data_IF_347190760824
#
_entry.id   IF_347190760824
#
_cell.length_a   1.000
_cell.length_b   1.000
_cell.length_c   1.000
_cell.angle_alpha   90.00
_cell.angle_beta   90.00
_cell.angle_gamma   90.00
#
_symmetry.space_group_name_H-M   'P 1'
#
loop_
_entity.id
_entity.type
_entity.pdbx_description
1 polymer ?
#
# COMPACT_ATOMS: atom_id res chain seq x y z
N UNK A 1 10.55 -13.35 15.09
CA UNK A 1 10.61 -13.59 13.71
C UNK A 1 9.87 -12.28 13.41
N UNK A 2 10.88 -11.17 12.44
CA UNK A 2 10.30 -10.05 11.92
C UNK A 2 9.22 -10.91 10.57
N UNK A 3 8.23 -9.64 10.61
CA UNK A 3 7.64 -9.98 9.42
C UNK A 3 8.13 -10.22 7.75
N UNK A 4 7.26 -11.04 6.83
CA UNK A 4 8.03 -10.53 5.92
C UNK A 4 6.77 -9.85 4.92
N UNK A 5 7.12 -9.21 3.83
CA UNK A 5 6.31 -7.96 3.44
C UNK A 5 6.67 -9.23 1.94
N UNK A 6 5.99 -9.38 0.88
CA UNK A 6 6.08 -9.46 -0.53
C UNK A 6 5.08 -9.08 -1.62
N UNK A 7 5.47 -8.80 -2.61
CA UNK A 7 4.54 -7.93 -3.27
C UNK A 7 3.60 -8.83 -4.26
N UNK A 8 2.20 -8.28 -4.38
CA UNK A 8 1.72 -8.60 -5.09
C UNK A 8 1.20 -8.39 -6.42
N UNK A 9 1.62 -9.60 -7.39
CA UNK A 9 1.70 -9.61 -8.78
C UNK A 9 0.57 -9.98 -9.63
N UNK A 10 -0.65 -10.94 -8.91
CA UNK A 10 -1.39 -11.33 -9.72
C UNK A 10 -2.97 -10.53 -9.76
N UNK A 11 -3.64 -10.25 -11.10
CA UNK A 11 -4.21 -9.04 -10.76
C UNK A 11 -5.94 -9.89 -10.25
N UNK A 12 -5.75 -11.09 -10.25
CA UNK A 12 -6.81 -11.83 -9.83
C UNK A 12 -6.45 -11.23 -7.70
N UNK A 13 -5.40 -11.04 -7.46
CA UNK A 13 -5.27 -11.03 -6.05
C UNK A 13 -5.90 -9.45 -5.74
N UNK A 14 -5.37 -8.32 -6.68
CA UNK A 14 -5.62 -7.34 -6.41
C UNK A 14 -7.50 -6.82 -6.58
N UNK A 15 -7.91 -7.69 -7.73
CA UNK A 15 -9.70 -7.93 -7.77
C UNK A 15 -10.09 -8.32 -6.45
N UNK A 16 -9.80 -9.46 -5.41
CA UNK A 16 -9.78 -10.02 -4.48
C UNK A 16 -10.13 -9.06 -3.01
N UNK A 17 -8.96 -8.79 -3.20
CA UNK A 17 -8.79 -7.61 -2.01
C UNK A 17 -9.52 -6.09 -2.59
N UNK A 18 -10.00 -5.77 -3.57
CA UNK A 18 -10.79 -4.64 -3.76
C UNK A 18 -12.70 -4.86 -3.54
N UNK A 19 -12.80 -6.29 -3.69
CA UNK A 19 -14.36 -6.91 -4.05
C UNK A 19 -14.24 -6.93 -2.50
N UNK A 20 -13.63 -7.63 -1.69
CA UNK A 20 -13.79 -8.13 -0.52
C UNK A 20 -12.90 -7.32 1.10
N UNK A 21 -12.08 -6.70 0.97
CA UNK A 21 -11.15 -5.66 2.06
C UNK A 21 -12.24 -4.02 2.48
N UNK A 22 -11.46 -3.70 2.76
CA UNK A 22 -11.84 -2.33 3.11
C UNK A 22 -10.99 -0.94 2.35
N UNK A 23 -11.43 -0.16 2.27
CA UNK A 23 -11.46 0.89 1.10
C UNK A 23 -11.13 1.83 2.19
N UNK A 24 -9.52 2.21 2.32
CA UNK A 24 -9.62 3.49 3.42
C UNK A 24 -8.59 4.84 2.55
N UNK A 25 -9.83 5.85 2.56
CA UNK A 25 -9.37 7.00 1.57
C UNK A 25 -8.30 8.19 2.50
N UNK A 26 -7.56 8.69 2.03
CA UNK A 26 -6.67 9.29 2.72
C UNK A 26 -5.80 11.19 1.61
N UNK A 27 -5.20 11.68 1.77
CA UNK A 27 -5.20 12.83 0.84
C UNK A 27 -4.15 12.56 0.34
N UNK A 28 -3.32 11.39 0.11
CA UNK A 28 -1.96 11.39 -0.76
C UNK A 28 -1.96 9.58 -1.35
N UNK A 29 -2.31 8.72 -0.62
CA UNK A 29 -2.40 7.32 -0.18
C UNK A 29 -3.87 6.74 -0.28
N UNK A 30 -4.66 5.89 -1.31
CA UNK A 30 -5.57 5.32 -0.68
C UNK A 30 -5.30 3.78 -0.30
N UNK A 31 -5.90 3.21 0.69
CA UNK A 31 -5.26 2.29 0.98
C UNK A 31 -6.36 0.73 1.00
N UNK A 32 -6.58 -0.21 0.66
CA UNK A 32 -6.97 -1.37 0.65
C UNK A 32 -7.20 -2.26 1.54
N UNK A 33 -7.52 -3.06 2.22
CA UNK A 33 -6.80 -4.08 3.46
C UNK A 33 -7.86 -5.17 3.49
N UNK A 34 -7.34 -6.50 3.56
CA UNK A 34 -7.96 -7.49 3.62
C UNK A 34 -7.53 -8.43 4.78
N UNK A 35 -7.44 -8.93 5.44
CA UNK A 35 -7.06 -10.17 6.26
C UNK A 35 -7.14 -11.20 5.74
N UNK A 36 -6.22 -11.90 6.02
CA UNK A 36 -6.16 -12.94 4.98
C UNK A 36 -5.55 -14.27 5.48
N UNK A 37 -6.05 -15.16 6.84
CA UNK A 37 -4.97 -16.34 7.34
C UNK A 37 -4.24 -17.27 6.53
N UNK A 38 -4.71 -17.09 5.67
CA UNK A 38 -3.81 -18.34 4.72
C UNK A 38 -2.51 -17.21 4.33
N UNK A 39 -2.19 -16.01 4.67
CA UNK A 39 -0.61 -15.45 4.03
C UNK A 39 0.33 -16.38 4.89
N UNK A 40 0.71 -17.09 5.86
CA UNK A 40 1.47 -17.86 6.46
C UNK A 40 2.58 -16.71 7.04
N UNK A 41 1.69 -15.61 8.19
CA UNK A 41 2.09 -14.82 8.84
C UNK A 41 2.92 -13.80 8.28
N UNK A 42 2.86 -13.56 6.71
CA UNK A 42 3.16 -12.26 6.23
C UNK A 42 2.22 -11.48 5.55
N UNK A 43 3.02 -10.28 5.18
CA UNK A 43 2.08 -9.16 4.80
C UNK A 43 2.45 -9.28 2.98
N UNK A 44 1.70 -9.33 2.33
CA UNK A 44 1.53 -8.96 1.14
C UNK A 44 0.70 -7.38 0.74
N UNK A 45 1.50 -6.90 -0.46
CA UNK A 45 1.43 -5.15 -0.75
C UNK A 45 1.39 -4.88 -2.07
N UNK A 46 0.57 -4.76 -2.55
CA UNK A 46 0.17 -4.28 -3.83
C UNK A 46 0.42 -2.97 -3.99
N UNK A 47 1.56 -2.22 -5.45
CA UNK A 47 1.39 -0.86 -5.00
C UNK A 47 0.32 -0.16 -6.74
N UNK A 48 -0.35 0.77 -6.83
CA UNK A 48 -1.16 1.00 -7.69
C UNK A 48 -1.06 2.65 -8.34
N UNK A 49 -0.16 2.91 -9.59
CA UNK A 49 -0.32 4.11 -9.82
C UNK A 49 -0.71 4.09 -11.40
N UNK A 50 -2.28 5.17 -11.04
CA UNK A 50 -2.74 5.16 -12.64
C UNK A 50 -2.11 5.94 -13.48
N UNK A 51 -2.72 5.81 -15.20
CA UNK A 51 -2.02 7.42 -15.98
C UNK A 51 -2.72 8.22 -15.32
N UNK A 52 -3.31 8.92 -14.45
CA UNK A 52 -3.92 10.43 -13.59
C UNK A 52 -2.38 10.71 -12.84
N UNK A 53 -1.44 9.56 -12.47
CA UNK A 53 -0.36 9.96 -11.50
C UNK A 53 0.87 10.86 -13.02
N UNK A 54 0.36 10.75 -13.98
CA UNK A 54 1.16 11.16 -15.35
C UNK A 54 2.27 10.01 -15.52
N UNK A 55 2.75 10.71 -16.43
CA UNK A 55 3.70 9.02 -17.67
C UNK A 55 4.49 8.10 -16.87
N UNK A 56 5.37 7.23 -17.31
CA UNK A 56 6.00 5.87 -16.78
C UNK A 56 6.71 6.21 -15.36
N UNK A 57 7.74 7.21 -15.95
CA UNK A 57 8.57 8.12 -15.32
C UNK A 57 7.72 8.42 -13.91
N UNK A 58 6.84 9.20 -13.57
CA UNK A 58 6.27 9.68 -12.44
C UNK A 58 5.48 8.48 -11.45
N UNK A 59 4.78 7.13 -13.00
CA UNK A 59 4.19 6.05 -12.12
C UNK A 59 5.32 5.47 -11.53
N UNK A 60 6.32 4.88 -11.75
CA UNK A 60 7.57 4.92 -11.24
C UNK A 60 8.16 5.54 -10.01
N UNK A 61 7.78 6.34 -10.62
CA UNK A 61 8.77 7.09 -9.33
C UNK A 61 7.90 7.20 -7.68
N UNK A 62 6.48 6.94 -8.23
CA UNK A 62 4.99 6.67 -6.85
C UNK A 62 5.46 5.44 -6.47
N UNK A 63 5.63 4.65 -7.68
CA UNK A 63 5.63 3.30 -6.86
C UNK A 63 7.11 3.05 -5.68
N UNK A 64 8.21 3.82 -6.11
CA UNK A 64 8.91 3.86 -5.34
C UNK A 64 8.91 4.27 -4.21
N UNK A 65 9.11 5.15 -3.89
CA UNK A 65 8.01 5.69 -2.83
C UNK A 65 6.73 5.20 -1.58
N UNK A 66 6.04 4.40 -3.10
CA UNK A 66 5.27 3.47 -1.78
C UNK A 66 5.75 1.94 -1.30
N UNK A 67 6.91 1.68 -2.00
CA UNK A 67 7.64 0.72 -1.23
C UNK A 67 8.50 0.92 -0.11
N UNK A 68 9.13 2.22 -0.43
CA UNK A 68 10.00 2.66 0.61
C UNK A 68 8.87 2.38 2.08
N UNK A 69 7.97 3.65 1.82
CA UNK A 69 6.82 3.57 2.39
C UNK A 69 5.84 1.79 3.56
N UNK A 70 6.16 0.86 2.41
CA UNK A 70 5.85 -0.51 3.32
C UNK A 70 6.64 -1.04 3.82
N UNK A 71 8.45 -0.87 3.29
CA UNK A 71 9.18 -1.58 4.20
C UNK A 71 9.51 -0.62 5.40
N UNK A 72 9.18 0.79 5.45
CA UNK A 72 9.28 1.39 6.88
C UNK A 72 7.93 1.06 7.83
N UNK A 73 6.76 1.13 7.48
CA UNK A 73 5.56 0.92 7.82
C UNK A 73 4.58 -0.02 7.99
N UNK A 74 5.05 -0.71 7.09
CA UNK A 74 3.73 -1.84 6.84
C UNK A 74 4.33 -2.77 7.22
N UNK A 75 6.04 -3.17 7.62
CA UNK A 75 6.64 -4.19 7.92
C UNK A 75 6.17 -4.40 9.52
N UNK A 76 6.18 -3.32 10.09
CA UNK A 76 5.56 -3.47 11.21
C UNK A 76 3.77 -3.12 11.73
N UNK A 77 3.25 -3.57 11.02
CA UNK A 77 1.92 -3.83 10.96
C UNK A 77 1.12 -5.67 11.17
N UNK A 78 -0.10 -5.49 10.94
CA UNK A 78 -0.55 -7.22 11.57
C UNK A 78 0.09 -7.35 9.84
N UNK A 79 0.17 -8.95 10.90
CA UNK A 79 0.84 -10.00 9.63
C UNK A 79 -0.63 -10.97 9.05
N UNK A 80 -0.85 -11.57 8.40
CA UNK A 80 -1.97 -12.20 7.49
C UNK A 80 -2.38 -11.11 6.97
N UNK A 81 -2.24 -9.93 6.20
CA UNK A 81 -3.18 -8.76 6.22
C UNK A 81 -2.24 -8.54 4.07
N UNK A 82 -3.45 -8.39 3.58
CA UNK A 82 -2.80 -7.38 2.03
C UNK A 82 -3.25 -5.97 2.45
N UNK A 83 -2.31 -5.74 1.86
CA UNK A 83 -2.34 -4.23 1.34
C UNK A 83 -2.14 -3.28 0.12
N UNK A 84 -3.19 -2.63 -0.53
CA UNK A 84 -3.05 -2.05 -1.91
C UNK A 84 -2.90 -0.96 -1.62
N UNK A 85 -1.36 -0.31 -2.12
CA UNK A 85 -1.11 1.17 -2.18
C UNK A 85 -1.50 1.68 -2.99
N UNK A 86 -2.61 3.07 -3.02
CA UNK A 86 -2.93 3.60 -4.39
C UNK A 86 -2.60 4.70 -3.80
N UNK A 87 -1.28 5.76 -4.93
CA UNK A 87 -1.02 6.72 -5.14
C UNK A 87 -1.80 8.03 -6.08
N UNK A 88 -2.16 8.92 -5.39
CA UNK A 88 -3.08 10.15 -5.57
C UNK A 88 -1.75 11.02 -5.77
N UNK A 89 -2.47 11.85 -6.81
CA UNK A 89 -1.37 12.69 -7.58
C UNK A 89 -1.06 13.70 -6.84
N UNK A 90 -1.28 13.65 -5.83
CA UNK A 90 -0.29 14.50 -5.30
C UNK A 90 1.17 13.89 -4.38
N UNK A 91 0.75 12.87 -4.45
CA UNK A 91 2.23 11.89 -4.12
C UNK A 91 3.53 12.50 -4.15
N UNK A 92 3.45 12.56 -5.05
CA UNK A 92 5.01 12.98 -5.78
C UNK A 92 5.30 14.37 -5.52
N UNK A 93 4.65 15.03 -4.69
CA UNK A 93 4.88 16.77 -4.82
C UNK A 93 5.09 17.06 -2.77
N UNK A 94 4.77 15.70 -2.18
CA UNK A 94 4.49 15.82 -0.87
C UNK A 94 5.85 15.36 -0.01
N UNK A 95 6.57 15.42 0.89
CA UNK A 95 7.77 15.18 1.66
C UNK A 95 7.43 13.77 2.52
N UNK A 96 8.05 13.03 2.40
CA UNK A 96 8.47 11.78 2.56
C UNK A 96 8.38 11.46 4.28
N UNK A 97 8.37 12.09 4.77
CA UNK A 97 8.30 12.15 5.96
C UNK A 97 6.61 12.29 6.52
N UNK A 98 5.98 13.13 5.43
CA UNK A 98 4.45 13.39 5.82
C UNK A 98 3.74 12.33 5.29
N UNK A 99 4.39 11.53 4.35
CA UNK A 99 3.72 10.85 3.72
C UNK A 99 3.67 9.28 4.69
N UNK A 100 4.97 9.04 5.43
CA UNK A 100 4.99 8.44 6.47
C UNK A 100 3.97 8.63 7.58
N UNK A 101 3.66 9.74 7.98
CA UNK A 101 2.94 9.91 9.05
C UNK A 101 1.66 10.09 8.73
N UNK A 102 1.04 9.94 7.61
CA UNK A 102 -0.24 9.73 6.83
C UNK A 102 -0.17 8.07 6.85
N UNK A 103 0.94 7.49 6.24
CA UNK A 103 0.35 5.86 6.08
C UNK A 103 0.44 5.36 8.07
N UNK A 104 1.56 5.64 8.41
CA UNK A 104 0.90 5.17 9.94
C UNK A 104 -0.39 5.26 10.31
N UNK A 105 -1.09 6.63 10.15
CA UNK A 105 -2.48 7.05 10.83
C UNK A 105 -3.48 5.89 10.19
N UNK A 106 -3.09 5.72 9.01
CA UNK A 106 -4.09 5.40 7.97
C UNK A 106 -3.98 3.47 8.54
N UNK A 107 -2.89 2.69 8.79
CA UNK A 107 -3.02 1.44 9.32
C UNK A 107 -3.50 1.06 10.85
N UNK A 108 -2.68 2.42 11.43
CA UNK A 108 -3.48 2.06 12.98
C UNK A 108 -4.97 3.04 13.14
N UNK A 109 -5.72 2.63 12.18
CA UNK A 109 -7.27 2.93 12.09
C UNK A 109 -7.95 1.30 11.98
N UNK A 110 -8.76 1.43 13.09
CA UNK A 110 -9.33 -0.08 12.90
C UNK A 110 -10.78 -0.54 11.92
#
# INVERSE_FOLDING_TARGET
MAPQLFTIKKRATFVHIRDNGVFIRSNNINVQKLINQDLDNKIGVGYTATKKIGNAVKRNKAKRIMRELAKKILIKSKTNTYYVLIAKTSILDIKFKYLLEELEKIINVK
#
